data_IF_849647524232
#
_entry.id   IF_849647524232
#
_cell.length_a   1.000
_cell.length_b   1.000
_cell.length_c   1.000
_cell.angle_alpha   90.00
_cell.angle_beta   90.00
_cell.angle_gamma   90.00
#
_symmetry.space_group_name_H-M   'P 1'
#
loop_
_entity.id
_entity.type
_entity.pdbx_description
1 polymer ?
#
# COMPACT_ATOMS: atom_id res chain seq x y z
N UNK A 1 11.63 15.65 -10.77
CA UNK A 1 11.11 15.53 -10.70
C UNK A 1 10.68 14.61 -10.05
N UNK A 2 10.87 14.23 -10.02
CA UNK A 2 10.70 13.32 -9.45
C UNK A 2 10.50 12.71 -9.04
N UNK A 3 9.75 12.50 -8.71
CA UNK A 3 9.84 11.94 -8.11
C UNK A 3 8.95 11.30 -7.39
N UNK A 4 9.27 10.94 -7.14
CA UNK A 4 8.57 10.74 -6.90
C UNK A 4 8.14 9.69 -6.24
N UNK A 5 6.63 9.03 -5.61
CA UNK A 5 6.40 8.38 -4.80
C UNK A 5 5.60 7.54 -6.04
N UNK A 6 5.56 6.29 -6.07
CA UNK A 6 4.94 5.27 -7.16
C UNK A 6 3.55 5.28 -7.33
N UNK A 7 2.90 5.15 -8.05
CA UNK A 7 1.55 4.86 -8.46
C UNK A 7 0.70 4.07 -7.47
N UNK A 8 1.51 2.58 -7.02
CA UNK A 8 1.32 1.50 -5.89
C UNK A 8 1.28 2.42 -4.67
N UNK A 9 2.01 3.15 -3.92
CA UNK A 9 2.10 4.19 -3.09
C UNK A 9 1.03 4.68 -3.08
N UNK A 10 0.69 5.74 -3.72
CA UNK A 10 -0.16 6.61 -4.02
C UNK A 10 -1.78 6.04 -3.50
N UNK A 11 -1.74 4.91 -4.56
CA UNK A 11 -2.97 4.07 -4.58
C UNK A 11 -3.41 3.88 -2.79
N UNK A 12 -2.36 2.87 -2.68
CA UNK A 12 -2.54 2.11 -1.11
C UNK A 12 -2.91 3.34 -0.41
N UNK A 13 -2.11 4.28 -0.03
CA UNK A 13 -2.58 5.58 1.02
C UNK A 13 -3.89 6.10 0.77
N UNK A 14 -4.10 5.91 -1.03
CA UNK A 14 -5.41 6.82 -1.18
C UNK A 14 -6.85 5.83 -0.58
N UNK A 15 -6.78 4.97 -1.11
CA UNK A 15 -7.71 3.69 -0.87
C UNK A 15 -7.87 3.82 0.96
N UNK A 16 -6.57 3.49 1.30
CA UNK A 16 -6.91 3.02 2.71
C UNK A 16 -7.55 4.21 3.79
N UNK A 17 -7.10 5.62 3.16
CA UNK A 17 -7.87 6.69 3.72
C UNK A 17 -9.20 6.60 3.45
N UNK A 18 -9.31 6.55 2.20
CA UNK A 18 -10.95 6.73 1.81
C UNK A 18 -11.70 5.35 2.71
N UNK A 19 -11.16 4.39 3.07
CA UNK A 19 -11.57 3.32 3.41
C UNK A 19 -11.76 3.48 5.10
N UNK A 20 -11.12 4.80 5.59
CA UNK A 20 -10.59 4.83 6.96
C UNK A 20 -10.15 3.64 7.88
N UNK A 21 -9.14 3.52 7.22
CA UNK A 21 -8.14 2.56 8.20
C UNK A 21 -6.69 3.32 8.06
N UNK A 22 -6.42 3.00 9.65
CA UNK A 22 -4.86 3.57 9.69
C UNK A 22 -3.67 2.67 9.38
N UNK A 23 -3.01 2.96 9.10
CA UNK A 23 -1.48 2.22 8.64
C UNK A 23 -1.23 1.07 9.53
N UNK A 24 -1.80 1.34 10.93
CA UNK A 24 -1.49 0.17 11.77
C UNK A 24 -2.59 -1.11 11.40
N UNK A 25 -3.66 -0.45 11.28
CA UNK A 25 -4.59 -1.59 10.51
C UNK A 25 -4.69 -2.23 9.47
N UNK A 26 -3.98 -1.35 8.63
CA UNK A 26 -3.69 -2.03 7.68
C UNK A 26 -2.50 -3.61 7.18
N UNK A 27 -1.31 -2.95 8.26
CA UNK A 27 -0.66 -3.90 8.52
C UNK A 27 -1.17 -5.33 8.96
N UNK A 28 -2.24 -4.73 10.15
CA UNK A 28 -2.63 -6.21 10.63
C UNK A 28 -3.50 -6.65 9.72
N UNK A 29 -4.22 -6.30 9.09
CA UNK A 29 -5.23 -6.86 7.91
C UNK A 29 -4.26 -7.66 6.56
N UNK A 30 -3.24 -6.96 6.19
CA UNK A 30 -2.26 -7.62 5.40
C UNK A 30 -1.74 -7.95 5.77
N UNK A 31 -1.41 -8.46 7.20
CA UNK A 31 0.00 -9.46 7.57
C UNK A 31 1.18 -9.14 7.28
N UNK A 32 1.28 -7.77 7.14
CA UNK A 32 2.46 -6.80 6.38
C UNK A 32 3.22 -6.18 7.51
N UNK A 33 4.24 -5.82 8.09
CA UNK A 33 5.18 -5.17 8.93
C UNK A 33 5.02 -3.99 8.88
N UNK A 34 4.27 -3.24 9.62
CA UNK A 34 4.06 -2.01 10.04
C UNK A 34 4.82 -0.90 9.77
N UNK A 35 6.54 -1.24 9.78
CA UNK A 35 7.28 -0.37 8.73
C UNK A 35 7.15 -0.58 7.77
N UNK A 36 7.01 -1.68 7.11
CA UNK A 36 6.88 -1.74 5.69
C UNK A 36 5.95 -1.05 5.07
N UNK A 37 4.51 -1.27 5.60
CA UNK A 37 3.72 -0.28 5.16
C UNK A 37 3.76 1.40 5.30
N UNK A 38 4.72 1.85 6.05
CA UNK A 38 5.39 3.23 6.30
C UNK A 38 6.37 3.33 5.06
N UNK A 39 7.18 2.57 4.79
CA UNK A 39 8.09 2.69 4.10
C UNK A 39 7.57 2.87 2.80
N UNK A 40 6.31 1.38 2.29
CA UNK A 40 5.75 1.76 0.64
C UNK A 40 5.06 3.46 0.69
N UNK A 41 4.42 3.76 1.78
CA UNK A 41 3.77 4.58 1.22
C UNK A 41 4.44 6.02 1.29
N UNK A 42 5.76 6.34 2.12
CA UNK A 42 6.67 6.98 1.94
C UNK A 42 7.23 7.20 0.63
N UNK A 43 7.47 6.11 -0.04
CA UNK A 43 8.19 6.10 -1.34
C UNK A 43 9.78 5.52 -1.01
N UNK A 44 10.05 5.00 0.05
CA UNK A 44 11.61 4.55 0.84
C UNK A 44 11.07 3.32 -0.10
N UNK A 45 10.41 2.31 0.20
CA UNK A 45 10.28 1.23 -0.82
C UNK A 45 9.93 1.69 -2.26
N UNK A 46 10.54 1.55 -3.30
CA UNK A 46 9.77 2.01 -4.41
C UNK A 46 9.37 0.51 -5.23
N UNK A 47 9.89 -0.40 -5.30
CA UNK A 47 9.34 -1.60 -5.93
C UNK A 47 9.08 -2.73 -4.63
N UNK A 48 8.01 -2.67 -3.92
CA UNK A 48 7.62 -3.51 -3.19
C UNK A 48 7.17 -4.85 -3.84
N UNK A 49 7.35 -6.08 -3.48
CA UNK A 49 7.17 -6.87 -3.86
C UNK A 49 5.74 -7.55 -4.44
N UNK A 50 5.69 -8.57 -5.31
CA UNK A 50 4.46 -8.49 -5.57
C UNK A 50 3.19 -9.41 -4.77
N UNK A 51 4.46 -10.21 -4.14
CA UNK A 51 2.96 -11.00 -2.85
C UNK A 51 3.12 -9.78 -1.55
N UNK A 52 3.79 -8.50 -1.25
CA UNK A 52 3.29 -8.03 -0.12
C UNK A 52 2.30 -7.20 -1.04
N UNK A 53 2.07 -6.50 -2.54
CA UNK A 53 1.43 -5.83 -2.81
C UNK A 53 0.09 -6.52 -3.17
N UNK A 54 0.15 -8.05 -3.28
CA UNK A 54 -1.76 -9.12 -3.38
C UNK A 54 -1.81 -8.78 -1.81
N UNK A 55 -0.87 -8.75 -0.73
CA UNK A 55 -1.46 -9.06 0.94
C UNK A 55 -2.32 -7.86 0.76
N UNK A 56 -1.71 -7.01 0.61
CA UNK A 56 -2.18 -5.29 0.41
C UNK A 56 -3.58 -5.14 0.25
N UNK A 57 -3.68 -5.46 -1.16
CA UNK A 57 -4.83 -5.37 -2.34
C UNK A 57 -5.79 -6.33 -1.47
N UNK A 58 -5.23 -7.43 -0.56
CA UNK A 58 -7.00 -8.06 -0.26
C UNK A 58 -7.22 -7.65 0.58
N UNK A 59 -5.95 -6.79 1.38
CA UNK A 59 -6.66 -6.52 3.17
C UNK A 59 -7.57 -5.01 2.75
N UNK A 60 -7.09 -4.59 1.54
CA UNK A 60 -8.06 -3.33 1.04
C UNK A 60 -9.29 -3.63 0.59
N UNK A 61 -9.48 -5.08 0.12
CA UNK A 61 -10.65 -5.74 -0.77
C UNK A 61 -10.84 -4.95 -2.06
N UNK A 62 -9.33 -4.58 -2.82
CA UNK A 62 -9.42 -4.29 -4.30
C UNK A 62 -8.89 -5.40 -5.01
N UNK A 63 -8.94 -5.47 -6.34
CA UNK A 63 -8.37 -5.56 -6.97
C UNK A 63 -6.71 -5.35 -6.95
N UNK A 64 -5.84 -6.03 -7.83
CA UNK A 64 -4.13 -5.61 -7.99
C UNK A 64 -4.27 -4.21 -8.92
N UNK A 65 -5.18 -5.16 -10.01
CA UNK A 65 -5.23 -3.89 -11.00
C UNK A 65 -5.52 -2.56 -10.60
N UNK A 66 -6.84 -2.37 -9.76
CA UNK A 66 -7.20 -1.26 -8.61
C UNK A 66 -5.91 -0.57 -8.58
N UNK A 67 -5.20 -1.39 -7.45
CA UNK A 67 -4.02 -0.78 -7.14
C UNK A 67 -2.89 -0.27 -7.98
N UNK A 68 -2.47 -0.90 -8.86
CA UNK A 68 -1.79 -0.37 -10.35
C UNK A 68 -1.94 0.61 -11.20
N UNK A 69 -3.24 0.83 -11.32
CA UNK A 69 -3.55 2.00 -12.50
C UNK A 69 -2.96 3.43 -11.86
#
# INVERSE_FOLDING_TARGET
>A
MSNEISTIAKNIKKIRKKKGISQDKLSKLAEVAYNTIIKIESGAIRSPTIKTVQKIAKALDISLDELTK
#
